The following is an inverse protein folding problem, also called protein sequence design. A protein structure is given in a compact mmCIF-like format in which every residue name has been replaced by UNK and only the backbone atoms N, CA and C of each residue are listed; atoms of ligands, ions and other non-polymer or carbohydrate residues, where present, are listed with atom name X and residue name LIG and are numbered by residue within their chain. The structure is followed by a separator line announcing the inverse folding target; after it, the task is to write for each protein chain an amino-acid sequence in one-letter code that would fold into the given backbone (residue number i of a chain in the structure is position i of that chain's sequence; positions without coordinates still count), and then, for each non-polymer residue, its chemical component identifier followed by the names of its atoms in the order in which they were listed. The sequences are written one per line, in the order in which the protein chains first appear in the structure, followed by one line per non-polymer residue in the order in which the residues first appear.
data_IF_996789792871
#
_entry.id   IF_996789792871
#
_cell.length_a   1.000
_cell.length_b   1.000
_cell.length_c   1.000
_cell.angle_alpha   90.00
_cell.angle_beta   90.00
_cell.angle_gamma   90.00
#
_symmetry.space_group_name_H-M   'P 1'
#
loop_
_entity.id
_entity.type
_entity.pdbx_description
1 polymer ?
#
# COMPACT_ATOMS: atom_id res chain seq x y z
N UNK A 1 -3.02 -14.36 -6.45
CA UNK A 1 -3.25 -13.45 -6.91
C UNK A 1 -3.67 -12.73 -6.11
N UNK A 2 -3.59 -11.29 -5.94
CA UNK A 2 -4.23 -10.12 -4.80
C UNK A 2 -5.67 -9.79 -4.83
N UNK A 3 -6.32 -10.48 -5.44
CA UNK A 3 -7.81 -10.39 -5.88
C UNK A 3 -8.41 -9.01 -5.56
N UNK A 4 -8.47 -8.59 -3.94
CA UNK A 4 -9.10 -7.28 -4.15
C UNK A 4 -8.04 -6.05 -3.51
N UNK A 5 -6.69 -6.05 -4.74
CA UNK A 5 -6.19 -4.73 -4.47
C UNK A 5 -6.64 -3.75 -5.37
N UNK A 6 -7.55 -4.55 -6.53
CA UNK A 6 -8.00 -3.37 -7.50
C UNK A 6 -8.84 -2.94 -6.79
N UNK A 7 -9.74 -3.04 -5.56
CA UNK A 7 -10.45 -2.16 -5.06
C UNK A 7 -10.08 -1.45 -4.08
N UNK A 8 -9.16 -0.95 -3.57
CA UNK A 8 -8.54 -0.42 -2.67
C UNK A 8 -8.72 1.60 -3.45
N UNK A 9 -9.24 2.04 -2.53
CA UNK A 9 -9.04 3.42 -2.53
C UNK A 9 -8.37 4.41 -1.36
N UNK A 10 -8.19 5.44 -1.74
CA UNK A 10 -7.56 6.13 -0.78
C UNK A 10 -7.72 6.42 0.33
N UNK A 11 -7.48 6.02 1.28
CA UNK A 11 -7.89 6.29 2.71
C UNK A 11 -7.95 5.01 3.56
N UNK A 12 -8.73 4.05 2.52
CA UNK A 12 -8.60 2.48 3.21
C UNK A 12 -7.16 1.73 4.11
N UNK A 13 -7.21 1.37 5.00
CA UNK A 13 -6.51 0.74 6.09
C UNK A 13 -5.94 -0.91 5.43
N UNK A 14 -4.48 -0.79 5.60
CA UNK A 14 -3.89 -2.19 5.00
C UNK A 14 -3.04 -2.15 6.37
N UNK A 15 -3.26 -3.75 7.02
CA UNK A 15 -3.12 -3.91 8.32
C UNK A 15 -1.71 -4.96 8.22
N UNK A 16 -0.57 -5.01 8.21
CA UNK A 16 0.56 -5.87 8.31
C UNK A 16 0.67 -6.56 9.61
N UNK A 17 0.21 -7.95 9.88
CA UNK A 17 0.95 -8.26 11.23
C UNK A 17 2.66 -8.69 11.01
N UNK A 18 3.46 -8.65 11.99
CA UNK A 18 4.77 -8.91 12.04
C UNK A 18 4.84 -10.15 13.58
N UNK A 19 6.43 -10.54 13.15
CA UNK A 19 6.52 -11.39 13.61
C UNK A 19 7.31 -11.21 15.17
N UNK A 20 6.86 -10.24 15.51
CA UNK A 20 7.15 -9.66 16.71
C UNK A 20 5.67 -9.70 17.55
N UNK A 21 4.80 -9.99 16.52
CA UNK A 21 3.19 -10.15 17.33
C UNK A 21 2.38 -8.50 16.92
N UNK A 22 3.08 -7.47 16.78
CA UNK A 22 2.73 -5.99 16.52
C UNK A 22 1.84 -6.06 15.24
N UNK A 23 1.13 -5.31 15.29
CA UNK A 23 0.45 -4.91 13.74
C UNK A 23 0.87 -3.93 13.74
N UNK A 24 1.12 -2.88 12.29
CA UNK A 24 1.46 -1.92 11.86
C UNK A 24 0.17 -1.78 10.79
N UNK A 25 -0.16 -0.14 10.39
CA UNK A 25 -1.19 0.35 9.53
C UNK A 25 -0.73 0.96 8.52
N UNK A 26 -0.88 1.27 7.45
CA UNK A 26 -0.77 1.55 6.36
C UNK A 26 -1.80 2.25 5.43
N UNK A 27 -1.85 3.38 5.49
CA UNK A 27 -3.32 4.42 4.41
C UNK A 27 -2.86 4.25 3.35
N UNK A 28 -3.53 3.83 2.28
CA UNK A 28 -3.78 3.93 0.70
C UNK A 28 -3.36 5.76 0.22
N UNK A 29 -2.53 5.76 -0.28
CA UNK A 29 -2.61 7.01 -1.16
C UNK A 29 -3.04 6.83 -2.17
N UNK A 30 -3.01 6.28 -2.98
CA UNK A 30 -2.94 5.99 -4.11
C UNK A 30 -3.25 4.52 -4.88
N UNK A 31 -3.82 3.90 -6.30
CA UNK A 31 -3.88 3.24 -6.69
C UNK A 31 -3.48 3.87 -8.13
N UNK A 32 -2.67 3.11 -9.00
CA UNK A 32 -2.38 3.31 -10.28
C UNK A 32 -1.89 1.92 -10.96
N UNK A 33 -2.52 2.38 -12.35
CA UNK A 33 -1.93 1.61 -13.16
C UNK A 33 -0.92 1.62 -14.59
N UNK A 34 0.04 0.73 -14.65
CA UNK A 34 1.26 1.10 -15.53
C UNK A 34 1.40 -0.15 -16.71
N UNK A 35 1.61 0.22 -17.78
CA UNK A 35 1.95 -0.72 -19.16
C UNK A 35 3.25 -1.30 -18.20
N UNK A 36 3.23 -2.60 -18.59
CA UNK A 36 4.65 -3.67 -18.21
C UNK A 36 5.70 -3.04 -19.09
N UNK A 37 5.59 -2.31 -20.13
CA UNK A 37 6.62 -1.98 -21.05
C UNK A 37 6.91 -0.44 -20.65
N UNK A 38 6.44 0.39 -19.88
CA UNK A 38 6.46 1.77 -19.14
C UNK A 38 6.39 1.75 -17.77
N UNK A 39 6.88 0.36 -16.69
CA UNK A 39 6.97 0.24 -15.29
C UNK A 39 7.76 1.24 -14.84
N UNK A 40 7.12 2.41 -14.04
CA UNK A 40 7.98 3.06 -13.49
C UNK A 40 8.95 2.39 -12.16
N UNK A 41 10.24 1.42 -12.57
CA UNK A 41 10.64 0.84 -11.56
C UNK A 41 11.03 2.03 -10.67
N UNK A 42 12.04 3.11 -10.52
CA UNK A 42 12.27 3.90 -9.53
C UNK A 42 11.60 4.32 -8.86
N UNK A 43 9.95 5.14 -9.29
CA UNK A 43 9.19 5.34 -8.65
C UNK A 43 8.51 4.17 -7.53
N UNK A 44 8.62 3.05 -7.80
CA UNK A 44 8.08 1.89 -7.75
C UNK A 44 9.10 0.69 -6.32
N UNK A 45 10.13 0.74 -6.74
CA UNK A 45 11.28 0.24 -5.95
C UNK A 45 12.08 0.90 -5.72
N UNK A 46 12.36 2.09 -5.88
CA UNK A 46 13.26 3.06 -5.36
C UNK A 46 13.48 3.66 -3.91
N UNK A 47 14.25 3.82 -2.89
CA UNK A 47 14.31 4.21 -1.42
C UNK A 47 13.50 5.39 -1.52
N UNK A 48 13.11 5.35 -0.13
CA UNK A 48 12.21 6.47 0.39
C UNK A 48 13.04 6.40 2.30
N UNK A 49 12.51 7.81 2.24
CA UNK A 49 13.27 8.12 3.60
C UNK A 49 12.15 7.92 4.83
N UNK A 50 10.77 7.89 4.65
CA UNK A 50 10.06 7.68 5.24
C UNK A 50 9.29 5.88 4.75
N UNK A 51 8.98 4.97 6.04
CA UNK A 51 8.43 3.72 5.74
C UNK A 51 7.16 4.02 5.03
N UNK A 52 7.24 3.08 3.87
CA UNK A 52 5.59 2.90 2.84
C UNK A 52 5.75 1.73 2.47
N UNK A 53 4.38 1.21 1.64
CA UNK A 53 4.28 0.36 1.11
C UNK A 53 3.41 0.59 -0.30
N UNK A 54 4.14 -1.16 -1.05
CA UNK A 54 3.94 -1.00 -2.22
C UNK A 54 3.13 -2.06 -2.21
N UNK A 55 1.52 -2.35 -2.87
CA UNK A 55 1.10 -4.04 -3.17
C UNK A 55 1.39 -3.45 -4.54
N UNK A 56 2.11 -4.36 -5.95
CA UNK A 56 2.10 -4.64 -7.17
C UNK A 56 1.40 -5.77 -6.95
N UNK A 57 0.26 -6.14 -8.50
CA UNK A 57 -0.51 -7.26 -8.99
C UNK A 57 -0.81 -6.97 -10.78
N UNK A 58 -0.40 -7.57 -11.09
CA UNK A 58 -1.07 -7.98 -12.70
C UNK A 58 -2.40 -7.18 -12.72
N UNK A 59 -2.75 -6.57 -13.78
CA UNK A 59 -4.11 -5.79 -14.13
C UNK A 59 -3.87 -5.76 -15.50
N UNK A 60 -4.89 -4.34 -16.58
CA UNK A 60 -5.43 -4.74 -17.81
C UNK A 60 -5.69 -5.79 -18.27
N UNK A 61 -5.54 -5.91 -19.61
CA UNK A 61 -6.15 -6.79 -20.47
C UNK A 61 -5.29 -7.87 -20.53
N UNK A 62 -5.79 -9.30 -20.37
CA UNK A 62 -5.75 -10.51 -20.80
C UNK A 62 -5.29 -10.78 -22.11
N UNK A 63 -4.28 -11.97 -22.50
CA UNK A 63 -4.18 -12.16 -23.35
C UNK A 63 -3.48 -13.49 -23.50
N UNK A 64 -3.85 -14.50 -24.50
CA UNK A 64 -3.27 -15.99 -24.49
C UNK A 64 -1.77 -15.82 -24.80
N UNK A 65 -0.90 -16.20 -24.12
CA UNK A 65 0.81 -16.25 -24.38
C UNK A 65 1.57 -14.97 -24.02
N UNK A 66 0.97 -14.12 -23.54
CA UNK A 66 1.63 -12.75 -22.88
C UNK A 66 1.35 -12.25 -21.43
N UNK A 67 -0.11 -12.96 -21.05
CA UNK A 67 -0.79 -12.73 -19.83
C UNK A 67 -1.22 -11.29 -19.71
N UNK A 68 -1.50 -10.88 -18.69
CA UNK A 68 -1.79 -8.93 -18.22
C UNK A 68 -0.96 -8.46 -18.72
N UNK A 69 -1.52 -7.42 -19.93
CA UNK A 69 -0.64 -6.39 -20.52
C UNK A 69 -0.32 -5.17 -19.23
N UNK A 70 0.06 -4.98 -17.98
CA UNK A 70 -0.37 -3.95 -16.95
C UNK A 70 0.19 -4.51 -15.69
N UNK A 71 0.64 -3.63 -14.77
CA UNK A 71 0.87 -3.98 -13.39
C UNK A 71 0.41 -2.81 -12.58
N UNK A 72 -0.83 -3.36 -11.42
CA UNK A 72 -1.48 -2.18 -10.36
C UNK A 72 -1.04 -2.30 -9.45
N UNK A 73 -0.29 -0.92 -9.23
CA UNK A 73 0.45 -0.35 -7.92
C UNK A 73 -0.82 0.20 -6.82
N UNK A 74 -0.42 -0.57 -6.04
CA UNK A 74 -1.10 0.56 -4.46
C UNK A 74 0.21 1.18 -3.75
N UNK A 75 0.15 2.37 -3.79
CA UNK A 75 0.90 3.01 -2.60
C UNK A 75 0.26 3.49 -1.28
N UNK A 76 1.14 3.44 -0.16
CA UNK A 76 0.74 3.33 1.17
C UNK A 76 1.65 4.42 1.52
N UNK A 77 1.39 4.92 3.00
CA UNK A 77 2.18 5.31 4.14
C UNK A 77 1.53 4.97 4.97
N UNK A 78 3.19 4.41 6.35
CA UNK A 78 2.48 3.94 7.12
C UNK A 78 1.34 5.64 8.04
N UNK A 79 0.66 5.03 8.54
CA UNK A 79 0.02 5.46 10.04
C UNK A 79 0.63 5.26 11.22
N UNK A 80 1.41 6.86 11.70
CA UNK A 80 1.63 6.93 13.02
C UNK A 80 0.22 6.15 14.02
N UNK A 81 0.90 5.41 15.03
CA UNK A 81 0.54 5.35 16.17
C UNK A 81 -0.20 6.44 17.04
N UNK A 82 -1.54 6.07 17.11
CA UNK A 82 -2.56 7.47 17.33
C UNK A 82 -1.26 7.66 18.67
N UNK A 83 -1.02 9.03 19.26
CA UNK A 83 -0.68 9.49 20.49
C UNK A 83 -1.55 10.30 21.10
N UNK A 84 -1.89 9.52 22.37
CA UNK A 84 -3.14 9.29 22.73
C UNK A 84 -2.22 10.52 23.56
N UNK A 85 -2.64 11.95 23.41
CA UNK A 85 -2.44 12.78 24.83
C UNK A 85 -3.14 12.52 25.77
N UNK A 86 -2.80 11.50 27.08
CA UNK A 86 -2.83 11.92 28.29
C UNK A 86 -3.38 13.42 28.57
N UNK A 87 -4.95 13.58 28.04
CA UNK A 87 -5.70 15.36 29.22
C UNK A 87 -5.07 14.62 30.77
N UNK A 88 -4.76 15.02 31.54
CA UNK A 88 -4.32 15.56 32.99
C UNK A 88 -5.47 15.01 33.51
N UNK A 89 -5.74 13.77 34.00
CA UNK A 89 -6.89 13.83 35.29
C UNK A 89 -6.06 14.47 36.17
N UNK A 90 -5.94 15.27 36.42
CA UNK A 90 -5.40 15.82 37.98
C UNK A 90 -6.99 15.48 38.80
N UNK A 91 -6.77 15.05 39.95
CA UNK A 91 -7.79 14.72 40.69
C UNK A 91 -8.58 15.43 41.51
N UNK A 92 -10.49 14.97 41.58
CA UNK A 92 -11.38 15.55 41.94
C UNK A 92 -12.19 14.52 43.08
#
# INVERSE_FOLDING_TARGET
MFNGVPALHPGDRVRIGRADGSTVEFAVDALRQYPKSAFPTDLVYGPTTEPTLRLVTCGGSFSHGSGYSDDVVVFAHLVPPAVLHRHDRSAV
#
